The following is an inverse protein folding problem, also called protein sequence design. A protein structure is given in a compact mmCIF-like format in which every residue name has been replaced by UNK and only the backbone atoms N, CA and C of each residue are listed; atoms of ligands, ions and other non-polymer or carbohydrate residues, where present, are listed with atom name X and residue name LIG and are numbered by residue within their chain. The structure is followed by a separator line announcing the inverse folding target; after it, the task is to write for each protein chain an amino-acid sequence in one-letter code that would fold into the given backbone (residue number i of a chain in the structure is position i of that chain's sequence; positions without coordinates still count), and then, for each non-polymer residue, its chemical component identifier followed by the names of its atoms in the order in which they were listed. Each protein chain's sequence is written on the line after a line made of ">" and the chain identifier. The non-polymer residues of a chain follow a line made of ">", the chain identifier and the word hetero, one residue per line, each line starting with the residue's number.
data_IF_283883274233
#
_entry.id   IF_283883274233
#
_cell.length_a   1.000
_cell.length_b   1.000
_cell.length_c   1.000
_cell.angle_alpha   90.00
_cell.angle_beta   90.00
_cell.angle_gamma   90.00
#
_symmetry.space_group_name_H-M   'P 1'
#
loop_
_entity.id
_entity.type
_entity.pdbx_description
1 polymer ?
#
# COMPACT_ATOMS: atom_id res chain seq x y z
N UNK A 1 -5.39 40.06 -10.86
CA UNK A 1 -5.92 41.50 -10.40
C UNK A 1 -5.83 42.49 -10.72
N UNK A 2 -4.56 43.29 -9.51
CA UNK A 2 -4.00 44.50 -9.64
C UNK A 2 -3.26 44.53 -10.82
N UNK A 3 -2.56 43.25 -11.44
CA UNK A 3 -2.03 43.95 -13.08
C UNK A 3 -3.02 44.40 -13.96
N UNK A 4 -4.21 43.45 -14.01
CA UNK A 4 -5.17 43.82 -15.38
C UNK A 4 -6.02 45.17 -14.78
N UNK A 5 -6.16 45.13 -13.90
CA UNK A 5 -6.70 46.54 -13.30
C UNK A 5 -6.64 47.52 -12.43
N UNK A 6 -5.42 47.47 -12.02
CA UNK A 6 -5.10 48.66 -11.26
C UNK A 6 -3.58 48.91 -11.90
N UNK A 7 -2.20 49.24 -10.56
CA UNK A 7 -1.07 49.49 -11.00
C UNK A 7 0.14 48.45 -10.93
N UNK A 8 0.35 48.11 -12.13
CA UNK A 8 1.42 46.79 -12.33
C UNK A 8 2.57 46.57 -11.22
N UNK A 9 2.78 48.20 -10.68
CA UNK A 9 4.05 48.15 -10.01
C UNK A 9 3.46 48.43 -8.11
N UNK A 10 4.66 48.31 -7.58
CA UNK A 10 4.60 48.18 -5.94
C UNK A 10 4.66 49.81 -6.14
N UNK A 11 4.16 50.87 -4.59
CA UNK A 11 3.98 52.14 -4.18
C UNK A 11 5.45 52.06 -3.29
N UNK A 12 5.89 51.06 -3.07
CA UNK A 12 7.19 50.82 -2.18
C UNK A 12 8.39 50.76 -2.63
N UNK A 13 9.26 52.02 -2.48
CA UNK A 13 10.54 52.35 -3.25
C UNK A 13 11.60 51.29 -2.50
N UNK A 14 11.58 50.76 -0.92
CA UNK A 14 12.16 50.03 -0.05
C UNK A 14 12.72 48.75 -1.20
N UNK A 15 13.97 48.22 -0.80
CA UNK A 15 14.09 46.29 -1.28
C UNK A 15 13.67 45.86 -0.40
N UNK A 16 13.03 45.07 -1.37
CA UNK A 16 12.38 43.77 -0.59
C UNK A 16 13.27 42.69 -0.09
N UNK A 17 12.83 42.60 0.81
CA UNK A 17 13.93 41.12 1.50
C UNK A 17 12.97 40.31 0.75
N UNK A 18 14.30 39.23 0.30
CA UNK A 18 13.16 37.81 -0.70
C UNK A 18 14.23 37.01 -0.22
N UNK A 19 13.86 36.28 1.18
CA UNK A 19 14.73 35.02 1.49
C UNK A 19 14.77 33.81 0.57
N UNK A 20 15.44 32.82 0.54
CA UNK A 20 16.20 31.95 -0.48
C UNK A 20 15.14 31.08 -0.19
N UNK A 21 14.65 30.09 -0.95
CA UNK A 21 14.17 28.96 -1.03
C UNK A 21 15.42 27.99 0.18
N UNK A 22 14.18 27.15 1.46
CA UNK A 22 15.17 26.55 1.78
C UNK A 22 14.82 24.92 2.22
N UNK A 23 16.24 24.45 1.65
CA UNK A 23 15.79 22.47 2.20
C UNK A 23 15.81 22.71 3.70
N UNK A 24 14.55 21.92 3.70
CA UNK A 24 14.44 20.98 5.19
C UNK A 24 14.67 19.57 5.69
N UNK A 25 15.07 19.23 4.47
CA UNK A 25 14.92 17.94 4.96
C UNK A 25 14.64 17.32 3.60
N UNK A 26 14.47 15.42 3.58
CA UNK A 26 14.35 14.43 2.72
C UNK A 26 12.90 15.20 1.95
N UNK A 27 11.76 15.66 2.91
CA UNK A 27 10.91 15.73 1.77
C UNK A 27 10.39 17.01 1.67
N UNK A 28 10.66 17.76 2.65
CA UNK A 28 9.98 19.24 2.73
C UNK A 28 10.66 19.98 2.10
N UNK A 29 10.67 20.93 1.10
CA UNK A 29 11.00 22.34 0.78
C UNK A 29 10.60 23.43 1.10
N UNK A 30 11.31 24.78 1.78
CA UNK A 30 10.15 25.91 2.50
C UNK A 30 10.16 27.27 1.32
N UNK A 31 8.94 27.25 1.34
CA UNK A 31 9.47 28.91 0.16
C UNK A 31 8.86 29.95 1.47
N UNK A 32 10.16 30.88 2.38
CA UNK A 32 10.07 31.26 3.01
C UNK A 32 9.17 32.95 2.63
N UNK A 33 9.61 33.26 1.46
CA UNK A 33 8.46 34.45 1.14
C UNK A 33 6.88 34.48 0.82
N UNK A 34 6.79 33.15 1.18
CA UNK A 34 4.81 32.89 2.06
C UNK A 34 4.83 32.29 2.84
N UNK A 35 5.72 32.30 3.97
CA UNK A 35 5.54 32.21 5.06
C UNK A 35 4.87 32.92 6.16
N UNK A 36 3.93 33.07 6.19
CA UNK A 36 3.31 33.77 7.20
C UNK A 36 3.28 33.73 8.81
N UNK A 37 4.78 33.12 9.24
CA UNK A 37 4.88 32.63 10.50
C UNK A 37 3.87 32.23 11.73
N UNK A 38 2.86 31.23 10.91
CA UNK A 38 1.81 30.82 12.06
C UNK A 38 2.21 29.66 13.47
N UNK A 39 3.57 29.02 13.46
CA UNK A 39 3.91 28.53 13.91
C UNK A 39 3.14 27.17 14.03
N UNK A 40 2.67 26.34 13.39
CA UNK A 40 1.63 25.24 13.05
C UNK A 40 2.52 23.91 13.02
N UNK A 41 3.91 24.53 12.29
CA UNK A 41 4.82 23.58 11.61
C UNK A 41 5.50 23.23 13.18
N UNK A 42 5.60 24.15 13.48
CA UNK A 42 6.87 23.98 14.51
C UNK A 42 6.16 23.10 15.59
N UNK A 43 4.94 23.45 16.01
CA UNK A 43 4.00 22.88 17.38
C UNK A 43 3.88 21.52 17.12
N UNK A 44 3.45 20.77 15.51
CA UNK A 44 3.43 19.91 14.93
C UNK A 44 5.16 18.85 15.34
N UNK A 45 5.97 19.26 15.09
CA UNK A 45 7.13 18.96 15.47
C UNK A 45 7.38 18.73 17.26
N UNK A 46 7.11 19.68 17.92
CA UNK A 46 6.74 19.76 19.67
C UNK A 46 5.49 18.47 20.07
N UNK A 47 4.75 18.89 20.03
CA UNK A 47 3.37 18.29 20.25
C UNK A 47 3.05 16.45 19.59
N UNK A 48 3.21 16.34 18.42
CA UNK A 48 3.04 15.41 17.66
C UNK A 48 3.95 14.43 17.71
N UNK A 49 5.03 14.89 17.25
CA UNK A 49 6.26 14.06 16.91
C UNK A 49 7.26 13.87 18.19
N UNK A 50 7.55 15.25 18.86
CA UNK A 50 7.78 15.63 19.86
C UNK A 50 9.69 15.25 19.80
N UNK A 51 9.82 15.97 18.13
CA UNK A 51 11.23 15.55 17.72
C UNK A 51 12.46 16.91 17.54
N UNK A 52 11.48 18.25 17.90
CA UNK A 52 11.60 19.89 18.14
C UNK A 52 12.72 20.07 16.83
N UNK A 53 12.28 19.56 15.77
CA UNK A 53 13.46 20.27 14.24
C UNK A 53 12.94 21.75 13.71
N UNK A 54 11.99 22.04 14.25
CA UNK A 54 11.33 23.35 13.27
C UNK A 54 11.63 24.66 14.46
N UNK A 55 11.97 25.42 14.37
CA UNK A 55 11.68 26.78 15.34
C UNK A 55 11.96 28.13 14.35
N UNK A 56 11.82 29.21 15.03
CA UNK A 56 11.58 30.28 14.95
C UNK A 56 13.25 31.09 15.03
N UNK A 57 13.74 31.26 13.63
CA UNK A 57 15.33 32.34 13.56
C UNK A 57 14.95 33.51 12.84
N UNK A 58 16.29 34.24 13.92
CA UNK A 58 16.22 35.03 13.93
C UNK A 58 15.04 35.80 14.84
N UNK A 59 14.73 37.84 14.90
CA UNK A 59 13.89 38.80 15.09
C UNK A 59 13.01 39.54 14.79
N UNK A 60 12.16 39.92 14.91
CA UNK A 60 11.61 41.45 13.91
C UNK A 60 11.12 41.03 13.03
N UNK A 61 11.55 41.70 12.02
CA UNK A 61 11.28 42.19 10.56
C UNK A 61 12.30 40.40 9.25
N UNK A 62 12.83 39.65 10.09
CA UNK A 62 13.64 39.15 9.20
C UNK A 62 13.17 37.69 10.39
N UNK A 63 11.96 37.78 11.25
CA UNK A 63 11.92 35.65 11.55
C UNK A 63 11.36 35.27 10.43
N UNK A 64 11.92 33.96 10.81
CA UNK A 64 11.23 32.77 9.64
C UNK A 64 11.50 31.49 10.28
N UNK A 65 10.72 30.80 9.74
CA UNK A 65 10.72 29.30 10.29
C UNK A 65 12.20 28.49 9.50
N UNK A 66 12.54 28.38 10.28
CA UNK A 66 14.18 27.08 10.00
C UNK A 66 14.50 25.92 10.96
N UNK A 67 14.97 24.97 10.52
CA UNK A 67 15.96 24.15 11.15
C UNK A 67 16.89 24.65 11.78
N UNK A 68 17.56 24.23 12.75
CA UNK A 68 18.96 24.35 13.81
C UNK A 68 20.23 24.26 12.76
N UNK A 69 20.52 25.69 12.28
CA UNK A 69 21.88 25.23 11.84
C UNK A 69 23.44 26.28 12.73
N UNK A 70 23.92 25.52 12.32
CA UNK A 70 25.53 26.52 12.95
C UNK A 70 25.22 27.80 12.05
N UNK A 71 26.90 28.84 12.73
CA UNK A 71 27.28 29.69 12.11
C UNK A 71 27.19 30.09 10.49
N UNK A 72 28.26 28.68 10.50
CA UNK A 72 28.35 28.38 8.91
C UNK A 72 27.35 28.36 8.23
N UNK A 73 25.85 28.18 8.51
CA UNK A 73 24.81 27.77 7.77
C UNK A 73 24.35 26.59 7.58
N UNK A 74 25.73 25.18 8.01
CA UNK A 74 25.41 23.87 7.91
C UNK A 74 24.17 23.70 8.91
N UNK A 75 22.92 22.69 8.42
CA UNK A 75 22.19 22.38 9.24
C UNK A 75 23.12 21.46 10.38
N UNK A 76 22.34 21.25 11.31
CA UNK A 76 22.95 20.37 12.76
C UNK A 76 21.92 19.06 12.76
N UNK A 77 20.45 19.68 12.25
CA UNK A 77 19.73 19.00 11.99
C UNK A 77 18.51 18.93 11.07
N UNK A 78 17.56 17.85 10.04
CA UNK A 78 17.03 17.87 9.49
C UNK A 78 15.96 17.49 9.43
N UNK A 79 14.74 17.85 9.27
CA UNK A 79 13.56 17.60 8.99
C UNK A 79 12.99 16.10 8.70
N UNK A 80 13.67 14.97 9.34
CA UNK A 80 13.49 13.59 8.55
C UNK A 80 12.61 12.67 9.78
N UNK A 81 11.91 13.21 10.76
CA UNK A 81 10.86 12.27 11.49
C UNK A 81 10.38 11.83 10.32
N UNK A 82 9.47 10.65 10.42
CA UNK A 82 8.92 9.59 9.88
C UNK A 82 7.34 10.26 9.60
N UNK A 83 7.39 11.45 10.22
CA UNK A 83 6.27 12.03 9.99
C UNK A 83 6.29 13.09 9.04
N UNK A 84 7.30 13.69 8.62
CA UNK A 84 7.74 15.19 8.56
C UNK A 84 6.60 15.62 7.17
N UNK A 85 6.38 14.75 6.19
CA UNK A 85 5.33 15.15 5.70
C UNK A 85 4.11 16.09 5.89
N UNK A 86 3.71 15.77 6.63
CA UNK A 86 2.41 16.46 7.60
C UNK A 86 2.75 18.00 7.76
N UNK A 87 3.93 18.51 7.89
CA UNK A 87 3.75 19.85 8.00
C UNK A 87 3.59 20.28 6.88
N UNK A 88 3.80 19.34 5.54
CA UNK A 88 2.97 20.29 4.36
C UNK A 88 1.36 20.41 4.20
N UNK A 89 1.00 19.48 5.07
CA UNK A 89 -0.68 19.55 4.52
C UNK A 89 -1.51 20.22 5.83
N UNK A 90 -0.63 20.81 7.06
CA UNK A 90 -1.00 21.77 7.70
C UNK A 90 -0.75 23.37 7.49
N UNK A 91 0.43 23.36 6.56
CA UNK A 91 0.87 24.99 6.34
C UNK A 91 -0.67 25.69 5.68
N UNK A 92 -1.08 26.70 6.49
CA UNK A 92 -2.35 27.21 5.23
C UNK A 92 -1.91 27.82 4.18
N UNK A 93 -0.39 28.29 3.54
CA UNK A 93 -0.01 29.12 2.62
C UNK A 93 0.73 28.73 1.66
N UNK A 94 1.15 27.32 1.89
CA UNK A 94 2.00 26.67 0.83
C UNK A 94 2.90 27.32 0.70
N UNK A 95 4.12 27.49 2.10
CA UNK A 95 4.99 27.85 1.88
C UNK A 95 5.90 26.71 2.14
N UNK A 96 5.39 25.20 2.82
CA UNK A 96 6.00 24.57 2.83
C UNK A 96 5.60 23.32 1.79
N UNK A 97 6.27 23.09 0.42
CA UNK A 97 5.83 21.77 -0.15
C UNK A 97 6.48 20.26 -0.44
N UNK A 98 5.75 19.35 -0.28
CA UNK A 98 6.46 17.84 -0.33
C UNK A 98 7.55 18.02 -1.48
N UNK A 99 8.37 17.74 -1.84
CA UNK A 99 9.30 17.67 -3.29
C UNK A 99 8.84 16.67 -4.18
N UNK A 100 8.06 15.62 -3.57
CA UNK A 100 7.69 14.57 -4.33
C UNK A 100 6.59 14.89 -5.60
N UNK A 101 5.95 15.82 -4.75
CA UNK A 101 4.66 16.17 -5.44
C UNK A 101 5.16 17.20 -5.92
N UNK A 102 6.48 18.50 -6.01
CA UNK A 102 6.30 19.91 -6.36
C UNK A 102 6.53 19.65 -7.89
N UNK A 103 5.86 20.72 -8.63
CA UNK A 103 5.63 20.67 -10.46
C UNK A 103 5.06 19.86 -10.92
N UNK A 104 4.74 18.37 -10.23
CA UNK A 104 4.16 17.49 -10.99
C UNK A 104 2.66 17.61 -11.35
N UNK A 105 1.81 17.96 -11.14
CA UNK A 105 0.49 18.45 -11.62
C UNK A 105 -0.01 20.07 -10.67
N UNK A 106 -1.00 19.87 -11.17
CA UNK A 106 -2.00 21.22 -10.23
C UNK A 106 -3.41 20.54 -10.02
N UNK A 107 -3.83 20.95 -8.64
CA UNK A 107 -4.59 20.19 -8.21
C UNK A 107 -6.09 19.81 -8.47
N UNK A 108 -6.58 20.94 -8.91
CA UNK A 108 -7.60 21.15 -10.02
C UNK A 108 -7.96 19.78 -11.58
N UNK A 109 -6.45 19.55 -11.57
CA UNK A 109 -6.68 18.87 -12.61
C UNK A 109 -6.76 17.34 -12.29
N UNK A 110 -6.64 16.84 -10.95
CA UNK A 110 -6.51 15.65 -10.39
C UNK A 110 -7.99 15.27 -9.92
N UNK A 111 -8.52 13.90 -9.77
CA UNK A 111 -9.11 13.25 -9.11
C UNK A 111 -9.07 13.04 -8.09
N UNK A 112 -10.16 12.52 -7.03
CA UNK A 112 -9.46 12.42 -6.10
C UNK A 112 -10.59 11.45 -5.45
N UNK A 113 -10.02 10.22 -4.49
CA UNK A 113 -11.04 9.29 -4.29
C UNK A 113 -10.53 9.03 -2.43
N UNK A 114 -11.28 8.59 -1.73
CA UNK A 114 -11.44 8.07 -0.45
C UNK A 114 -10.72 6.85 -0.35
N UNK A 115 -9.80 6.44 0.50
CA UNK A 115 -9.08 4.97 0.07
C UNK A 115 -8.37 4.76 1.99
N UNK A 116 -7.61 3.43 1.83
CA UNK A 116 -7.03 3.04 2.70
C UNK A 116 -5.24 3.29 2.53
N UNK A 117 -4.53 3.65 3.05
CA UNK A 117 -2.99 3.18 2.86
C UNK A 117 -2.54 1.61 2.66
N UNK A 118 -1.86 1.32 1.94
CA UNK A 118 -1.22 -0.34 2.11
C UNK A 118 -0.28 -0.20 2.29
N UNK A 119 0.49 0.99 3.43
CA UNK A 119 1.91 0.45 3.53
C UNK A 119 2.21 -0.14 5.38
N UNK A 120 1.07 -0.31 6.01
CA UNK A 120 1.07 -0.66 6.93
C UNK A 120 0.09 -1.27 8.01
N UNK A 121 -0.43 -1.68 8.93
CA UNK A 121 -1.16 -2.74 9.66
C UNK A 121 -2.02 -1.23 10.65
N UNK A 122 -1.35 0.24 10.32
CA UNK A 122 -2.37 1.10 11.15
C UNK A 122 -3.44 1.12 9.79
N UNK A 123 -3.36 1.06 8.88
CA UNK A 123 -4.37 1.13 7.74
C UNK A 123 -5.38 2.75 7.40
N UNK A 124 -4.21 3.71 8.03
CA UNK A 124 -4.33 5.04 7.47
C UNK A 124 -5.86 5.16 6.62
N UNK A 125 -6.71 6.23 7.52
CA UNK A 125 -7.47 6.57 5.74
C UNK A 125 -6.72 7.89 5.25
N UNK A 126 -6.92 7.27 4.21
CA UNK A 126 -6.18 8.49 3.03
C UNK A 126 -7.48 8.82 1.99
N UNK A 127 -6.79 10.21 1.63
CA UNK A 127 -7.35 10.62 -0.29
C UNK A 127 -6.01 10.01 -1.05
N UNK A 128 -6.03 9.75 -2.45
CA UNK A 128 -5.42 9.50 -3.24
C UNK A 128 -5.89 10.10 -4.35
N UNK A 129 -4.94 11.10 -4.91
CA UNK A 129 -5.13 12.05 -6.03
C UNK A 129 -4.59 11.48 -7.45
N UNK A 130 -5.24 11.55 -8.24
CA UNK A 130 -4.74 10.22 -9.16
C UNK A 130 -5.17 10.94 -10.53
N UNK A 131 -4.73 10.70 -11.69
CA UNK A 131 -5.23 11.30 -13.16
C UNK A 131 -5.81 10.06 -13.82
N UNK A 132 -5.92 9.94 -15.32
CA UNK A 132 -5.92 8.34 -15.98
C UNK A 132 -4.33 8.12 -15.82
N UNK A 133 -3.15 8.82 -15.72
CA UNK A 133 -1.67 8.38 -16.19
C UNK A 133 -1.43 7.54 -14.93
N UNK A 134 -2.00 7.72 -13.80
CA UNK A 134 -1.31 7.31 -12.35
C UNK A 134 -2.17 8.12 -11.36
N UNK A 135 -1.20 7.52 -10.05
CA UNK A 135 -1.19 7.93 -8.77
C UNK A 135 -0.08 9.30 -8.81
N UNK A 136 -0.61 10.40 -8.02
CA UNK A 136 0.07 11.22 -7.98
C UNK A 136 0.93 12.00 -6.63
N UNK A 137 -0.05 11.63 -5.46
CA UNK A 137 0.35 11.61 -4.34
C UNK A 137 -1.07 11.33 -3.23
N UNK A 138 -0.68 10.64 -2.13
CA UNK A 138 -1.44 10.26 -0.92
C UNK A 138 -1.26 11.47 0.14
N UNK A 139 -2.82 11.64 0.79
CA UNK A 139 -2.54 12.73 1.59
C UNK A 139 -3.54 11.89 2.88
N UNK A 140 -3.34 12.41 4.36
CA UNK A 140 -3.73 11.74 5.02
C UNK A 140 -5.39 12.16 5.18
N UNK A 141 -6.78 11.52 5.92
CA UNK A 141 -8.24 11.92 5.80
C UNK A 141 -8.27 11.54 6.96
N UNK A 142 -8.77 12.34 7.64
CA UNK A 142 -9.49 12.19 9.02
C UNK A 142 -9.96 10.95 9.45
N UNK A 143 -9.77 9.73 10.61
CA UNK A 143 -10.15 9.02 11.39
C UNK A 143 -10.21 9.49 12.61
N UNK A 144 -10.91 9.45 13.63
CA UNK A 144 -10.74 9.13 15.08
C UNK A 144 -9.90 8.50 15.79
N UNK A 145 -10.26 6.99 15.21
CA UNK A 145 -9.37 5.77 16.47
C UNK A 145 -8.56 5.22 15.44
N UNK A 146 -7.99 5.79 14.22
CA UNK A 146 -6.90 4.98 13.92
C UNK A 146 -5.92 5.63 13.49
N UNK A 147 -6.07 6.81 12.74
CA UNK A 147 -4.99 7.84 12.42
C UNK A 147 -5.10 9.09 12.72
N UNK A 148 -6.10 10.01 13.21
CA UNK A 148 -6.80 10.93 13.40
C UNK A 148 -6.29 12.01 12.06
N UNK A 149 -5.55 13.03 11.97
CA UNK A 149 -5.38 13.82 11.00
C UNK A 149 -4.02 13.52 10.47
N UNK A 150 -2.82 12.47 10.37
CA UNK A 150 -1.76 11.93 10.46
C UNK A 150 -1.31 10.76 9.90
N UNK A 151 -0.46 10.70 8.93
CA UNK A 151 -0.06 9.12 8.25
C UNK A 151 1.67 9.50 8.07
N UNK A 152 2.01 8.45 8.13
CA UNK A 152 3.94 8.50 7.67
C UNK A 152 4.25 8.55 6.31
N UNK A 153 5.40 9.41 5.92
CA UNK A 153 6.09 9.30 4.86
C UNK A 153 6.46 8.48 4.57
N UNK A 154 6.32 7.09 4.63
CA UNK A 154 6.63 5.83 3.93
C UNK A 154 5.17 5.20 3.09
N UNK A 155 4.10 5.82 4.26
CA UNK A 155 2.77 5.80 3.70
C UNK A 155 2.53 6.71 2.64
N UNK A 156 2.67 7.59 2.70
CA UNK A 156 2.44 8.75 1.90
C UNK A 156 3.49 8.84 0.41
N UNK A 157 4.30 8.14 0.15
CA UNK A 157 5.42 7.62 -0.96
C UNK A 157 5.40 6.09 -1.19
N UNK A 158 4.87 5.21 -0.39
CA UNK A 158 4.63 4.28 -0.83
C UNK A 158 4.00 3.92 -1.93
N UNK A 159 3.21 4.69 -2.93
CA UNK A 159 2.61 4.43 -3.98
C UNK A 159 3.10 4.73 -5.27
N UNK A 160 4.65 4.82 -4.84
CA UNK A 160 5.71 5.23 -6.56
C UNK A 160 5.46 3.64 -7.59
N UNK A 161 5.50 2.20 -6.99
CA UNK A 161 5.07 0.80 -7.39
C UNK A 161 4.44 1.09 -8.25
N UNK A 162 3.28 1.82 -8.17
CA UNK A 162 1.86 1.68 -8.89
C UNK A 162 1.89 2.22 -10.30
N UNK A 163 3.07 3.24 -9.90
CA UNK A 163 3.50 4.00 -11.61
C UNK A 163 4.90 3.81 -12.20
N UNK A 164 5.15 2.78 -11.71
CA UNK A 164 6.74 1.90 -12.16
C UNK A 164 6.25 1.57 -13.48
N UNK A 165 7.48 1.28 -14.21
CA UNK A 165 7.79 0.56 -15.43
C UNK A 165 7.67 -0.70 -15.62
N UNK A 166 8.29 -1.44 -14.46
CA UNK A 166 8.48 -2.65 -13.86
C UNK A 166 7.11 -3.41 -13.65
N UNK A 167 6.25 -3.18 -13.87
CA UNK A 167 4.64 -3.22 -13.95
C UNK A 167 4.79 -4.55 -14.45
N UNK A 168 4.02 -5.99 -14.05
CA UNK A 168 3.64 -6.77 -14.69
C UNK A 168 2.78 -6.41 -15.79
N UNK A 169 2.40 -6.93 -16.77
CA UNK A 169 1.37 -6.12 -17.63
C UNK A 169 0.56 -7.73 -18.41
N UNK A 170 1.25 -8.86 -18.83
CA UNK A 170 1.07 -9.98 -19.39
C UNK A 170 1.30 -11.03 -18.32
N UNK A 171 0.57 -12.17 -18.61
CA UNK A 171 1.32 -13.41 -17.81
C UNK A 171 2.41 -14.12 -18.26
N UNK A 172 3.38 -14.34 -17.58
CA UNK A 172 4.69 -14.80 -18.60
C UNK A 172 4.66 -16.39 -17.55
N UNK A 173 5.50 -17.53 -18.54
CA UNK A 173 5.63 -19.19 -18.48
C UNK A 173 7.33 -19.08 -18.32
N UNK A 174 8.01 -19.60 -17.79
CA UNK A 174 9.05 -20.40 -17.83
C UNK A 174 8.73 -21.26 -19.04
N UNK A 175 10.43 -20.88 -20.07
CA UNK A 175 11.07 -21.61 -21.01
C UNK A 175 11.85 -21.59 -21.10
N UNK A 176 13.17 -22.86 -20.75
CA UNK A 176 14.81 -22.75 -21.20
C UNK A 176 15.29 -22.22 -19.73
N UNK A 177 14.48 -21.72 -18.97
CA UNK A 177 15.01 -21.26 -17.92
C UNK A 177 14.68 -20.21 -17.86
N UNK A 178 14.15 -19.00 -18.48
CA UNK A 178 13.73 -17.66 -18.62
C UNK A 178 12.44 -17.73 -18.27
N UNK A 179 11.72 -16.62 -18.34
CA UNK A 179 10.23 -16.46 -18.42
C UNK A 179 10.03 -15.50 -19.31
N UNK A 180 8.67 -15.91 -20.28
CA UNK A 180 8.00 -15.19 -21.24
C UNK A 180 6.79 -15.11 -21.42
N UNK A 181 7.03 -13.79 -22.05
CA UNK A 181 4.85 -13.70 -22.10
C UNK A 181 4.53 -14.83 -22.91
N UNK A 182 3.49 -14.71 -22.31
CA UNK A 182 2.13 -15.94 -22.31
C UNK A 182 0.71 -15.47 -22.61
N UNK A 183 -0.41 -16.41 -23.09
CA UNK A 183 -1.68 -15.89 -22.98
C UNK A 183 -2.36 -16.25 -21.85
N UNK A 184 -2.99 -15.95 -21.21
CA UNK A 184 -4.22 -15.92 -20.03
C UNK A 184 -4.46 -17.64 -20.42
N UNK A 185 -5.07 -17.86 -21.14
CA UNK A 185 -5.50 -19.11 -21.47
C UNK A 185 -4.51 -20.27 -21.50
N UNK A 186 -3.20 -19.95 -22.13
CA UNK A 186 -1.99 -20.41 -22.32
C UNK A 186 -2.13 -21.03 -20.85
N UNK A 187 -1.89 -20.17 -20.04
CA UNK A 187 -0.92 -19.92 -18.48
C UNK A 187 -1.90 -20.56 -17.39
N UNK A 188 -3.53 -20.27 -17.94
CA UNK A 188 -4.63 -21.18 -17.07
C UNK A 188 -4.86 -23.05 -17.61
N UNK A 189 -4.03 -23.07 -18.52
CA UNK A 189 -4.28 -24.33 -18.89
C UNK A 189 -2.83 -24.98 -18.37
N UNK A 190 -1.64 -25.14 -18.32
CA UNK A 190 -0.81 -25.35 -17.89
C UNK A 190 -0.92 -25.32 -15.97
N UNK A 191 -1.48 -24.40 -15.69
CA UNK A 191 -1.77 -24.53 -13.96
C UNK A 191 -2.98 -25.33 -13.77
N UNK A 192 -4.23 -25.92 -14.48
CA UNK A 192 -4.97 -26.61 -14.50
C UNK A 192 -4.11 -28.29 -14.71
N UNK A 193 -4.08 -27.82 -15.47
CA UNK A 193 -2.96 -29.41 -16.06
C UNK A 193 -2.03 -29.94 -15.00
N UNK A 194 -1.25 -29.05 -14.08
CA UNK A 194 -0.59 -29.35 -12.87
C UNK A 194 -1.66 -29.53 -11.71
N UNK A 195 -2.72 -28.56 -11.54
CA UNK A 195 -3.62 -29.28 -10.70
C UNK A 195 -3.91 -30.69 -10.55
N UNK A 196 -4.65 -30.84 -11.81
CA UNK A 196 -4.65 -32.75 -12.25
C UNK A 196 -3.70 -33.52 -12.24
N UNK A 197 -2.75 -33.40 -11.86
CA UNK A 197 -1.73 -33.96 -12.36
C UNK A 197 -0.65 -34.97 -10.49
N UNK A 198 -1.20 -33.77 -9.63
CA UNK A 198 -0.23 -33.24 -8.19
C UNK A 198 -1.79 -33.67 -7.28
N UNK A 199 -1.10 -34.51 -6.20
CA UNK A 199 -1.91 -34.98 -5.06
C UNK A 199 -1.85 -33.72 -4.30
N UNK A 200 -3.41 -33.70 -3.37
CA UNK A 200 -3.46 -32.41 -2.47
C UNK A 200 -2.70 -31.81 -1.63
N UNK A 201 -1.95 -33.46 -0.60
CA UNK A 201 -1.02 -33.34 0.13
C UNK A 201 0.36 -32.78 -0.07
N UNK A 202 0.19 -33.02 -1.45
CA UNK A 202 1.74 -32.45 -2.09
C UNK A 202 1.60 -30.65 -2.75
N UNK A 203 0.65 -29.95 -2.21
CA UNK A 203 -0.05 -28.62 -2.90
C UNK A 203 0.36 -27.82 -1.25
N UNK A 204 0.35 -26.78 -1.83
CA UNK A 204 0.24 -25.68 -1.37
C UNK A 204 -0.76 -24.07 -1.29
N UNK A 205 -1.33 -23.38 -1.00
CA UNK A 205 -1.97 -22.38 -0.83
C UNK A 205 -1.17 -20.97 -0.40
N UNK A 206 -0.61 -20.26 -0.80
CA UNK A 206 -0.45 -18.90 0.05
C UNK A 206 -0.81 -17.83 -0.41
N UNK A 207 -1.70 -17.20 0.67
CA UNK A 207 -2.31 -15.71 0.26
C UNK A 207 -0.96 -14.97 0.92
N UNK A 208 -1.58 -13.75 0.69
CA UNK A 208 -1.23 -12.48 1.24
C UNK A 208 -1.66 -11.34 2.30
N UNK A 209 -0.35 -11.13 3.38
CA UNK A 209 -1.39 -9.56 3.84
C UNK A 209 -1.16 -8.39 2.95
N UNK A 210 -0.48 -8.43 1.77
CA UNK A 210 -1.26 -7.08 0.82
C UNK A 210 -2.43 -7.61 -0.38
N UNK A 211 -3.25 -8.69 -0.17
CA UNK A 211 -4.46 -8.63 -0.96
C UNK A 211 -5.58 -8.39 -0.19
N UNK A 212 -6.46 -8.04 -0.47
CA UNK A 212 -8.17 -7.98 -0.05
C UNK A 212 -8.42 -9.14 0.94
N UNK A 213 -9.39 -8.87 1.86
CA UNK A 213 -10.02 -9.39 2.39
C UNK A 213 -10.90 -10.70 1.65
N UNK A 214 -11.65 -10.13 0.79
CA UNK A 214 -11.95 -10.93 -0.51
C UNK A 214 -11.28 -11.86 -1.58
N UNK A 215 -10.48 -11.46 -1.31
CA UNK A 215 -9.00 -11.85 -2.52
C UNK A 215 -8.53 -13.56 -1.38
N UNK A 216 -7.97 -13.09 -0.12
CA UNK A 216 -8.26 -14.51 0.50
C UNK A 216 -9.08 -15.21 0.82
N UNK A 217 -10.61 -14.75 1.09
CA UNK A 217 -11.40 -15.65 0.56
C UNK A 217 -11.45 -16.53 0.16
N UNK A 218 -11.29 -16.13 -1.36
CA UNK A 218 -11.25 -16.89 -2.64
C UNK A 218 -10.31 -17.50 -2.46
N UNK A 219 -9.20 -17.28 -2.01
CA UNK A 219 -8.07 -18.71 -2.07
C UNK A 219 -8.28 -19.72 -0.86
N UNK A 220 -9.49 -19.48 0.32
CA UNK A 220 -9.56 -20.11 1.09
C UNK A 220 -10.59 -20.93 0.22
N UNK A 221 -11.29 -20.73 -0.27
CA UNK A 221 -12.64 -21.11 -1.35
C UNK A 221 -11.65 -22.48 -2.37
N UNK A 222 -10.61 -21.90 -2.95
CA UNK A 222 -9.91 -22.50 -4.14
C UNK A 222 -9.11 -23.72 -2.99
N UNK A 223 -8.33 -23.48 -1.89
CA UNK A 223 -8.02 -24.46 -0.93
C UNK A 223 -9.15 -25.71 -0.62
N UNK A 224 -10.28 -25.12 -0.34
CA UNK A 224 -11.31 -26.28 -0.14
C UNK A 224 -11.81 -27.34 -1.11
N UNK A 225 -11.95 -26.51 -2.12
CA UNK A 225 -12.13 -27.04 -3.57
C UNK A 225 -10.96 -28.08 -3.74
N UNK A 226 -9.99 -27.78 -4.06
CA UNK A 226 -8.87 -28.80 -4.25
C UNK A 226 -8.36 -29.81 -2.64
N UNK A 227 -8.97 -29.83 -2.20
CA UNK A 227 -8.63 -30.19 -0.14
C UNK A 227 -7.39 -30.03 -0.01
N UNK A 228 -6.75 -29.11 -0.31
CA UNK A 228 -5.34 -28.66 0.47
C UNK A 228 -5.33 -28.21 1.80
N UNK A 229 -4.17 -29.30 1.97
CA UNK A 229 -4.22 -28.86 3.68
C UNK A 229 -3.09 -28.19 4.22
N UNK A 230 -2.16 -27.57 3.26
CA UNK A 230 -1.25 -26.39 3.78
C UNK A 230 -1.43 -25.10 2.62
N UNK A 231 -2.02 -24.30 3.99
CA UNK A 231 -2.33 -23.02 3.80
C UNK A 231 -1.11 -21.63 4.26
N UNK A 232 -0.84 -21.20 3.70
CA UNK A 232 -0.10 -20.15 3.96
C UNK A 232 -0.26 -18.72 3.91
N UNK A 233 0.82 -17.83 4.76
CA UNK A 233 0.53 -16.31 4.29
C UNK A 233 1.86 -15.70 4.58
N UNK A 234 1.91 -14.92 3.50
CA UNK A 234 3.07 -14.45 2.43
C UNK A 234 2.92 -12.93 2.96
N UNK A 235 4.10 -12.33 3.23
CA UNK A 235 3.90 -10.83 3.43
C UNK A 235 5.33 -9.51 3.39
N UNK A 236 5.38 -8.95 3.98
CA UNK A 236 6.38 -8.24 4.49
C UNK A 236 7.03 -8.37 5.82
N UNK A 237 8.38 -8.73 5.97
CA UNK A 237 8.80 -9.13 7.17
C UNK A 237 8.45 -7.78 8.13
N UNK A 238 8.83 -7.66 9.75
CA UNK A 238 8.10 -7.42 10.29
C UNK A 238 9.58 -5.75 10.41
N UNK A 239 8.79 -4.62 10.16
CA UNK A 239 9.95 -3.49 10.10
C UNK A 239 10.07 -2.94 11.37
N UNK A 240 10.56 -1.57 11.60
CA UNK A 240 10.94 -1.00 12.75
C UNK A 240 9.54 -0.62 13.24
N UNK A 241 9.01 -0.05 14.56
CA UNK A 241 8.33 -0.04 15.08
C UNK A 241 8.43 1.93 15.44
N UNK A 242 8.12 2.80 15.23
CA UNK A 242 8.19 4.12 15.68
C UNK A 242 6.53 4.82 16.51
N UNK A 243 6.93 5.35 17.79
CA UNK A 243 6.17 5.68 18.77
C UNK A 243 6.20 6.93 18.99
N UNK A 244 5.74 7.96 18.77
CA UNK A 244 5.57 9.18 18.32
C UNK A 244 4.23 9.48 20.04
N UNK A 245 4.44 10.71 20.50
CA UNK A 245 3.63 11.54 20.80
C UNK A 245 1.60 11.25 21.01
N UNK A 246 1.88 11.48 19.57
CA UNK A 246 0.31 11.08 18.57
C UNK A 246 0.27 10.33 17.49
N UNK A 247 1.01 9.40 17.26
CA UNK A 247 0.97 8.54 16.41
C UNK A 247 1.60 7.59 16.40
N UNK A 248 1.53 6.22 15.94
CA UNK A 248 2.44 5.15 16.20
C UNK A 248 2.62 4.68 14.77
N UNK A 249 3.83 4.31 14.33
CA UNK A 249 3.96 3.03 13.06
C UNK A 249 4.42 2.09 13.31
N UNK A 250 3.48 0.69 12.98
CA UNK A 250 2.88 -0.66 13.81
C UNK A 250 4.60 -0.77 12.93
N UNK A 251 5.27 -2.05 13.33
CA UNK A 251 6.56 -2.72 13.29
C UNK A 251 5.90 -3.39 11.53
N UNK A 252 4.63 -4.62 12.21
CA UNK A 252 3.91 -4.65 10.51
C UNK A 252 3.78 -3.95 9.53
N UNK A 253 4.14 -4.06 8.75
CA UNK A 253 4.33 -3.50 7.09
C UNK A 253 3.07 -4.03 6.02
N UNK A 254 2.48 -4.80 6.61
CA UNK A 254 1.37 -5.24 6.18
C UNK A 254 -0.02 -4.61 6.45
N UNK A 255 -0.58 -4.42 5.20
CA UNK A 255 -2.16 -3.23 5.50
C UNK A 255 -3.25 -4.56 6.07
N UNK A 256 -2.93 -5.75 5.31
CA UNK A 256 -4.10 -6.62 6.07
C UNK A 256 -3.92 -7.96 6.58
N UNK A 257 -2.97 -8.16 7.52
CA UNK A 257 -2.30 -9.53 8.30
C UNK A 257 -3.41 -10.11 8.88
N UNK A 258 -4.67 -9.22 9.43
CA UNK A 258 -5.20 -9.67 10.28
C UNK A 258 -6.69 -10.18 9.56
N UNK A 259 -7.17 -9.36 8.37
CA UNK A 259 -7.74 -10.16 7.69
C UNK A 259 -7.91 -11.15 6.78
N UNK A 260 -6.37 -10.94 5.88
CA UNK A 260 -6.07 -12.57 5.83
C UNK A 260 -5.73 -13.77 6.43
N UNK A 261 -5.45 -13.49 7.68
CA UNK A 261 -5.42 -14.69 8.54
C UNK A 261 -7.28 -14.93 9.16
N UNK A 262 -8.13 -14.13 9.83
CA UNK A 262 -9.75 -14.05 9.79
C UNK A 262 -10.21 -14.47 8.63
N UNK A 263 -10.03 -14.86 7.17
CA UNK A 263 -10.01 -15.33 5.90
C UNK A 263 -9.61 -16.44 5.53
N UNK A 264 -8.20 -16.28 5.58
CA UNK A 264 -7.47 -18.01 4.96
C UNK A 264 -8.41 -19.15 6.46
N UNK A 265 -7.73 -18.67 7.86
CA UNK A 265 -8.12 -19.62 8.86
C UNK A 265 -9.44 -19.68 9.51
N UNK A 266 -10.35 -20.48 8.33
CA UNK A 266 -11.64 -20.99 8.62
C UNK A 266 -11.65 -22.55 9.45
N UNK A 267 -12.43 -23.37 10.15
CA UNK A 267 -12.76 -24.28 10.49
C UNK A 267 -11.31 -24.70 11.19
N UNK A 268 -10.63 -24.35 12.63
CA UNK A 268 -9.55 -24.48 12.91
C UNK A 268 -8.28 -25.03 11.93
N UNK A 269 -8.64 -24.65 10.81
CA UNK A 269 -6.83 -24.63 9.56
C UNK A 269 -5.97 -23.82 10.40
N UNK A 270 -4.86 -24.14 10.48
CA UNK A 270 -3.42 -23.37 10.80
C UNK A 270 -2.97 -22.67 9.61
N UNK A 271 -3.20 -21.72 9.16
CA UNK A 271 -2.31 -20.58 8.75
C UNK A 271 -0.75 -20.16 8.74
N UNK A 272 0.12 -20.56 7.99
CA UNK A 272 1.51 -21.05 8.44
C UNK A 272 2.13 -19.58 8.03
N UNK A 273 2.95 -19.21 8.81
CA UNK A 273 3.86 -17.78 8.56
C UNK A 273 4.97 -17.96 8.69
N UNK A 274 6.00 -17.51 7.57
CA UNK A 274 7.39 -17.12 8.57
C UNK A 274 8.52 -18.55 8.68
N UNK A 275 9.05 -19.40 9.43
CA UNK A 275 10.05 -20.32 9.45
C UNK A 275 8.89 -21.77 9.50
N UNK A 276 7.52 -21.57 9.77
CA UNK A 276 6.86 -22.89 9.72
C UNK A 276 6.25 -22.84 8.27
N UNK A 277 5.80 -21.69 7.71
CA UNK A 277 5.57 -22.06 6.40
C UNK A 277 6.40 -22.31 5.44
N UNK A 278 7.95 -21.88 5.50
CA UNK A 278 9.27 -22.44 4.96
C UNK A 278 9.16 -23.97 5.35
N UNK A 279 9.44 -24.13 5.91
CA UNK A 279 9.30 -25.74 6.47
C UNK A 279 7.91 -26.47 5.84
N UNK A 280 7.09 -26.38 5.54
CA UNK A 280 5.74 -26.82 5.58
C UNK A 280 5.59 -26.38 3.82
N UNK A 281 6.60 -26.07 3.11
CA UNK A 281 6.64 -25.59 1.78
C UNK A 281 7.89 -26.59 1.08
N UNK A 282 8.62 -26.77 2.01
CA UNK A 282 9.55 -27.21 1.73
C UNK A 282 9.82 -28.81 0.61
N UNK A 283 8.19 -29.72 1.35
CA UNK A 283 8.24 -30.68 0.38
C UNK A 283 7.39 -30.70 -1.03
N UNK A 284 6.53 -29.57 -0.85
CA UNK A 284 5.82 -29.70 -1.93
C UNK A 284 5.97 -29.52 -3.26
N UNK A 285 5.22 -29.90 -4.40
CA UNK A 285 5.20 -30.26 -5.78
C UNK A 285 5.11 -29.01 -6.57
N UNK A 286 3.85 -28.48 -5.84
CA UNK A 286 2.76 -27.64 -6.18
C UNK A 286 2.47 -26.40 -5.50
N UNK A 287 2.81 -25.51 -5.65
CA UNK A 287 2.50 -24.01 -4.56
C UNK A 287 2.37 -22.82 -5.61
N UNK A 288 1.10 -22.27 -5.10
CA UNK A 288 0.37 -21.29 -5.74
C UNK A 288 0.59 -20.44 -4.61
N UNK A 289 1.07 -18.58 -4.52
CA UNK A 289 1.86 -17.88 -4.02
C UNK A 289 1.49 -16.60 -4.34
N UNK A 290 0.43 -15.66 -3.77
CA UNK A 290 0.36 -14.41 -4.00
C UNK A 290 1.07 -13.31 -3.19
N UNK A 291 2.13 -12.72 -3.62
CA UNK A 291 2.84 -11.67 -2.65
C UNK A 291 2.19 -10.79 -2.87
N UNK A 292 2.08 -9.67 -4.15
CA UNK A 292 1.52 -8.41 -3.95
C UNK A 292 2.07 -7.39 -3.12
N UNK A 293 3.51 -7.74 -2.48
CA UNK A 293 4.51 -6.51 -1.69
C UNK A 293 5.33 -6.61 -2.99
N UNK A 294 5.58 -4.94 -2.85
CA UNK A 294 6.59 -4.17 -3.60
C UNK A 294 7.73 -4.74 -2.95
N UNK A 295 8.98 -4.51 -3.57
CA UNK A 295 9.94 -4.46 -2.73
C UNK A 295 10.43 -5.03 -1.11
N UNK A 296 9.99 -6.56 -1.58
CA UNK A 296 9.91 -7.49 -0.36
C UNK A 296 11.19 -8.44 -1.08
N UNK A 297 12.29 -8.46 -0.60
CA UNK A 297 13.65 -9.46 -1.23
C UNK A 297 13.35 -10.59 0.18
N UNK A 298 13.57 -11.59 -0.89
CA UNK A 298 13.68 -12.85 -0.36
C UNK A 298 15.14 -13.37 0.63
N UNK A 299 15.25 -13.97 1.44
CA UNK A 299 16.96 -14.85 2.16
C UNK A 299 16.81 -15.74 1.45
N UNK A 300 18.35 -16.43 1.73
CA UNK A 300 18.75 -17.50 1.07
C UNK A 300 17.87 -18.80 1.25
N UNK A 301 17.33 -18.64 2.74
CA UNK A 301 17.02 -20.02 2.83
C UNK A 301 15.19 -19.96 2.38
N UNK A 302 14.62 -18.46 2.22
CA UNK A 302 13.50 -18.55 1.27
C UNK A 302 13.76 -18.74 -0.12
N UNK A 303 14.34 -18.39 -0.61
CA UNK A 303 15.24 -18.68 -2.22
C UNK A 303 15.26 -20.41 -2.20
N UNK A 304 15.93 -20.80 -1.50
CA UNK A 304 16.35 -22.11 -1.35
C UNK A 304 15.13 -23.31 -1.33
N UNK A 305 14.25 -23.06 -0.53
CA UNK A 305 13.03 -23.92 -0.75
C UNK A 305 12.10 -23.64 -2.19
N UNK A 306 11.57 -22.04 -2.49
CA UNK A 306 10.93 -21.63 -3.39
C UNK A 306 12.02 -22.53 -5.00
N UNK A 307 13.46 -22.29 -5.10
CA UNK A 307 13.66 -23.50 -6.16
C UNK A 307 13.85 -24.70 -6.21
N UNK A 308 12.96 -25.45 -4.60
CA UNK A 308 12.83 -26.57 -4.83
C UNK A 308 11.42 -27.15 -5.19
N UNK A 309 10.44 -26.29 -4.98
CA UNK A 309 9.28 -26.51 -5.44
C UNK A 309 9.01 -26.74 -6.97
N UNK A 310 8.72 -28.50 -7.03
CA UNK A 310 8.64 -28.64 -8.71
C UNK A 310 7.19 -28.32 -9.14
N UNK A 311 6.72 -26.87 -9.31
CA UNK A 311 5.72 -26.08 -9.69
C UNK A 311 5.25 -25.05 -9.12
N UNK A 312 6.17 -23.47 -9.52
CA UNK A 312 5.46 -22.62 -8.57
C UNK A 312 5.21 -21.83 -9.42
N UNK A 313 3.77 -21.76 -8.88
CA UNK A 313 2.97 -20.34 -9.74
C UNK A 313 3.03 -18.82 -8.47
N UNK A 314 3.41 -18.05 -9.52
CA UNK A 314 3.15 -16.81 -8.70
C UNK A 314 2.14 -15.42 -9.51
N UNK A 315 1.45 -14.88 -8.54
CA UNK A 315 1.14 -13.61 -8.67
C UNK A 315 1.24 -12.47 -8.37
N UNK A 316 1.57 -11.37 -8.84
CA UNK A 316 2.47 -10.45 -8.04
C UNK A 316 2.28 -8.94 -9.17
N UNK A 317 2.43 -8.22 -8.66
CA UNK A 317 2.02 -6.73 -9.11
C UNK A 317 3.55 -6.35 -9.95
N UNK A 318 4.87 -6.65 -9.72
CA UNK A 318 5.42 -6.40 -10.23
C UNK A 318 6.92 -8.01 -10.47
N UNK A 319 8.02 -7.90 -11.20
CA UNK A 319 8.92 -8.70 -11.73
C UNK A 319 9.36 -8.89 -9.85
N UNK A 320 9.10 -9.38 -8.97
CA UNK A 320 9.88 -9.26 -8.00
C UNK A 320 11.00 -10.39 -7.98
N UNK A 321 11.78 -10.95 -6.63
CA UNK A 321 13.00 -12.21 -6.86
C UNK A 321 12.06 -13.15 -6.94
N UNK A 322 10.52 -13.39 -5.73
CA UNK A 322 9.75 -14.43 -5.92
C UNK A 322 9.02 -14.40 -7.06
N UNK A 323 8.72 -13.90 -8.26
CA UNK A 323 8.26 -13.87 -9.35
C UNK A 323 9.28 -14.34 -10.42
N UNK A 324 10.36 -13.95 -9.99
CA UNK A 324 11.36 -14.71 -10.88
C UNK A 324 12.22 -16.27 -10.87
N UNK A 325 11.52 -16.79 -9.59
CA UNK A 325 11.69 -17.79 -9.65
C UNK A 325 10.49 -18.77 -10.10
N UNK A 326 9.13 -18.37 -10.11
CA UNK A 326 8.32 -19.22 -10.44
C UNK A 326 8.19 -19.48 -11.89
N UNK A 327 7.93 -20.78 -12.30
CA UNK A 327 7.08 -21.44 -13.52
C UNK A 327 6.13 -21.00 -14.83
N UNK A 328 4.73 -20.42 -13.57
CA UNK A 328 4.17 -19.52 -14.18
C UNK A 328 4.30 -17.68 -13.58
N UNK A 329 4.01 -16.88 -13.89
CA UNK A 329 3.90 -15.25 -13.65
C UNK A 329 2.70 -15.04 -13.89
N UNK A 330 1.29 -14.34 -12.77
CA UNK A 330 0.01 -14.26 -13.18
C UNK A 330 0.61 -12.54 -12.69
N UNK A 331 0.04 -11.83 -13.75
CA UNK A 331 -0.09 -10.32 -13.57
C UNK A 331 -1.08 -9.61 -12.45
N UNK A 332 -0.97 -9.07 -11.42
CA UNK A 332 -2.26 -9.19 -10.60
C UNK A 332 -2.52 -7.28 -10.63
N UNK A 333 -3.30 -6.78 -10.18
CA UNK A 333 -3.61 -5.63 -9.31
C UNK A 333 -2.97 -4.74 -8.26
N UNK A 334 -2.73 -3.55 -8.40
CA UNK A 334 -2.39 -2.72 -6.93
C UNK A 334 -3.28 -2.48 -6.00
N UNK A 335 -3.84 -2.19 -5.24
CA UNK A 335 -4.84 -1.27 -4.28
C UNK A 335 -5.42 0.08 -4.79
N UNK A 336 -4.68 0.79 -5.66
CA UNK A 336 -5.14 1.76 -6.69
C UNK A 336 -6.03 0.93 -7.78
N UNK A 337 -5.64 -0.23 -8.33
CA UNK A 337 -6.44 -0.18 -8.93
C UNK A 337 -7.70 -1.36 -9.13
N UNK A 338 -8.07 -2.01 -7.88
CA UNK A 338 -9.51 -3.02 -7.55
C UNK A 338 -9.61 -1.81 -6.17
N UNK A 339 -11.19 -2.40 -6.03
CA UNK A 339 -11.86 -2.58 -5.09
C UNK A 339 -11.40 -3.63 -4.28
N UNK A 340 -11.62 -3.50 -2.67
CA UNK A 340 -12.18 -4.48 -1.72
C UNK A 340 -11.90 -4.25 -0.34
N UNK A 341 -11.38 -4.85 0.73
CA UNK A 341 -11.31 -4.48 1.93
C UNK A 341 -10.21 -4.93 2.68
N UNK A 342 -9.44 -3.87 3.67
CA UNK A 342 -8.39 -4.70 4.71
C UNK A 342 -9.12 -4.03 5.85
N UNK A 343 -8.70 -5.46 7.10
CA UNK A 343 -8.82 -5.16 8.41
C UNK A 343 -7.97 -4.84 8.96
N UNK A 344 -7.65 -3.71 9.56
CA UNK A 344 -6.14 -3.19 10.20
C UNK A 344 -6.25 -3.85 11.30
N UNK A 345 -5.17 -3.83 12.35
CA UNK A 345 -4.06 -4.43 13.60
C UNK A 345 -5.37 -4.35 14.50
N UNK A 346 -6.10 -3.22 14.67
CA UNK A 346 -6.90 -2.95 15.48
C UNK A 346 -8.37 -3.26 15.12
N UNK A 347 -8.45 -4.32 14.06
CA UNK A 347 -9.99 -5.16 13.72
C UNK A 347 -10.72 -4.07 13.07
N UNK A 348 -10.58 -2.75 12.62
CA UNK A 348 -10.78 -2.35 11.48
C UNK A 348 -11.23 -2.90 10.07
N UNK A 349 -12.23 -2.93 9.47
CA UNK A 349 -12.49 -3.42 8.18
C UNK A 349 -12.73 -2.50 7.80
N UNK A 350 -12.04 -1.56 6.35
CA UNK A 350 -12.40 -0.21 5.66
C UNK A 350 -11.76 -0.79 4.48
N UNK A 351 -12.72 -0.13 3.52
CA UNK A 351 -12.55 0.02 1.73
C UNK A 351 -11.30 0.59 1.28
N UNK A 352 -10.66 -0.27 0.39
CA UNK A 352 -9.63 0.05 -0.91
C UNK A 352 -11.30 0.15 -2.27
N UNK A 353 -10.89 1.70 -2.92
CA UNK A 353 -11.54 2.01 -4.16
C UNK A 353 -10.40 1.97 -5.30
N UNK A 354 -10.71 1.17 -6.43
CA UNK A 354 -10.17 1.61 -7.45
C UNK A 354 -10.23 3.01 -8.33
N UNK A 355 -9.39 3.53 -8.11
CA UNK A 355 -8.90 5.01 -9.05
C UNK A 355 -8.64 5.18 -10.04
N UNK A 356 -7.45 3.94 -10.57
CA UNK A 356 -6.75 3.79 -12.04
C UNK A 356 -7.32 2.29 -12.26
N UNK A 357 -6.74 1.96 -13.75
CA UNK A 357 -6.93 0.92 -14.25
C UNK A 357 -5.66 0.41 -14.45
N UNK A 358 -5.71 -1.31 -14.28
CA UNK A 358 -4.20 -1.64 -14.21
C UNK A 358 -3.62 -2.25 -15.34
N UNK A 359 -2.58 -2.09 -15.61
CA UNK A 359 -1.62 -1.96 -16.58
C UNK A 359 -1.75 -3.18 -18.02
N UNK A 360 -1.85 -2.99 -19.08
CA UNK A 360 -1.71 -4.10 -20.02
C UNK A 360 -2.85 -4.98 -19.69
N UNK A 361 -2.76 -6.24 -19.75
CA UNK A 361 -3.72 -7.28 -19.38
C UNK A 361 -3.46 -8.17 -17.39
N UNK A 362 -3.14 -7.10 -16.80
CA UNK A 362 -3.56 -7.43 -15.35
C UNK A 362 -4.78 -6.91 -14.85
N UNK A 363 -4.88 -8.32 -14.04
CA UNK A 363 -6.67 -8.10 -13.59
C UNK A 363 -6.36 -8.21 -11.68
N UNK A 364 -7.59 -7.83 -11.36
CA UNK A 364 -7.82 -8.01 -10.02
C UNK A 364 -7.54 -9.39 -9.54
N UNK A 365 -7.35 -9.36 -8.48
CA UNK A 365 -6.62 -10.94 -7.66
C UNK A 365 -8.06 -11.79 -7.83
N UNK A 366 -8.77 -11.11 -6.90
CA UNK A 366 -10.19 -11.87 -6.99
C UNK A 366 -10.80 -12.27 -8.77
N UNK A 367 -10.28 -11.74 -9.40
CA UNK A 367 -10.92 -12.00 -11.19
C UNK A 367 -10.02 -13.44 -11.29
N UNK A 368 -8.69 -13.04 -11.02
CA UNK A 368 -7.75 -14.58 -11.09
C UNK A 368 -7.93 -15.62 -11.06
N UNK A 369 -8.32 -15.75 -9.21
CA UNK A 369 -8.52 -16.95 -8.50
C UNK A 369 -10.54 -17.20 -9.02
N UNK A 370 -11.21 -16.52 -9.16
CA UNK A 370 -12.54 -17.16 -9.42
C UNK A 370 -12.27 -17.77 -10.98
N UNK A 371 -11.69 -17.23 -11.79
CA UNK A 371 -11.26 -18.14 -13.11
C UNK A 371 -10.56 -19.19 -13.04
N UNK A 372 -9.46 -19.70 -12.05
CA UNK A 372 -8.94 -20.69 -11.47
C UNK A 372 -10.58 -21.57 -11.19
N UNK A 373 -11.24 -21.15 -9.71
CA UNK A 373 -11.91 -22.31 -9.66
C UNK A 373 -13.02 -22.30 -10.23
N UNK A 374 -13.53 -21.92 -11.26
CA UNK A 374 -14.55 -21.72 -12.26
C UNK A 374 -14.11 -23.22 -13.30
N UNK A 375 -12.71 -23.21 -14.06
CA UNK A 375 -12.41 -24.08 -14.74
C UNK A 375 -11.97 -25.55 -13.89
N UNK A 376 -11.92 -25.68 -12.74
CA UNK A 376 -11.77 -26.37 -11.91
C UNK A 376 -13.15 -27.26 -11.74
N UNK A 377 -14.20 -26.33 -12.50
CA UNK A 377 -15.59 -26.58 -11.99
C UNK A 377 -16.41 -26.54 -10.70
N UNK A 378 -16.12 -25.47 -10.48
CA UNK A 378 -16.62 -24.52 -8.89
C UNK A 378 -17.73 -23.71 -9.29
N UNK A 379 -18.20 -23.73 -8.10
CA UNK A 379 -19.66 -22.82 -8.57
C UNK A 379 -19.71 -21.63 -7.88
N UNK A 380 -18.50 -20.77 -8.24
CA UNK A 380 -18.80 -19.40 -8.32
C UNK A 380 -18.84 -18.42 -9.05
N UNK A 381 -19.50 -16.99 -8.86
CA UNK A 381 -19.69 -16.56 -10.37
C UNK A 381 -20.30 -15.04 -9.61
N UNK A 382 -18.92 -14.29 -9.23
CA UNK A 382 -19.35 -13.04 -8.82
C UNK A 382 -19.20 -12.01 -10.15
N UNK A 383 -20.33 -11.25 -10.09
CA UNK A 383 -19.75 -10.10 -11.13
C UNK A 383 -19.14 -8.78 -10.70
N UNK A 384 -18.89 -8.82 -9.43
CA UNK A 384 -17.97 -7.98 -9.00
C UNK A 384 -18.00 -8.02 -7.06
N UNK A 385 -16.56 -7.36 -7.06
CA UNK A 385 -16.08 -8.08 -5.53
C UNK A 385 -16.95 -7.55 -4.32
N UNK A 386 -18.02 -6.52 -4.72
CA UNK A 386 -18.96 -6.59 -3.25
C UNK A 386 -19.43 -7.38 -2.98
N UNK A 387 -20.01 -8.48 -3.69
CA UNK A 387 -20.56 -10.09 -3.79
C UNK A 387 -19.92 -11.11 -2.76
N UNK A 388 -18.67 -10.70 -2.89
CA UNK A 388 -17.47 -11.73 -2.36
C UNK A 388 -17.99 -11.08 -0.88
N UNK A 389 -18.03 -9.94 -0.81
CA UNK A 389 -17.86 -8.75 0.81
C UNK A 389 -19.19 -9.01 1.70
N UNK A 390 -20.34 -9.16 0.45
CA UNK A 390 -21.74 -10.19 1.21
C UNK A 390 -21.80 -11.28 1.35
N UNK A 391 -21.05 -12.37 0.77
CA UNK A 391 -20.76 -13.53 1.33
C UNK A 391 -19.99 -14.06 2.40
N UNK A 392 -18.78 -12.66 2.77
CA UNK A 392 -17.72 -12.82 3.91
C UNK A 392 -18.79 -12.54 4.81
N UNK A 393 -20.28 -11.41 4.88
CA UNK A 393 -20.64 -10.93 6.09
C UNK A 393 -21.85 -11.92 6.22
N UNK A 394 -22.23 -12.92 5.60
CA UNK A 394 -22.65 -13.77 5.97
C UNK A 394 -21.89 -15.36 6.53
N UNK A 395 -21.01 -15.47 6.29
CA UNK A 395 -20.05 -16.96 6.65
C UNK A 395 -18.81 -16.81 7.47
N UNK A 396 -18.45 -15.28 7.60
CA UNK A 396 -17.41 -15.14 8.07
C UNK A 396 -17.68 -14.73 9.73
N UNK A 397 -17.31 -15.40 11.10
CA UNK A 397 -17.71 -15.06 12.16
C UNK A 397 -16.68 -13.35 12.85
N UNK A 398 -17.44 -12.48 12.78
CA UNK A 398 -17.15 -11.31 13.11
C UNK A 398 -17.41 -10.01 12.13
N UNK A 399 -17.46 -10.54 10.75
CA UNK A 399 -18.10 -9.63 9.64
C UNK A 399 -18.87 -9.43 9.36
N UNK A 400 -20.26 -9.98 9.93
CA UNK A 400 -21.53 -9.46 9.98
C UNK A 400 -22.28 -8.61 9.14
N UNK A 401 -21.25 -7.38 9.62
CA UNK A 401 -21.37 -6.31 9.01
C UNK A 401 -20.47 -5.51 7.53
N UNK A 402 -19.69 -6.52 7.27
CA UNK A 402 -18.92 -6.42 6.54
C UNK A 402 -18.65 -6.16 4.71
N UNK A 403 -20.19 -6.07 4.40
CA UNK A 403 -20.61 -5.38 3.08
C UNK A 403 -20.41 -4.08 3.00
N UNK A 404 -19.77 -4.01 1.72
CA UNK A 404 -19.25 -2.76 1.16
C UNK A 404 -20.01 -1.58 1.31
N UNK A 405 -21.38 -1.27 0.84
CA UNK A 405 -22.20 -0.25 1.74
C UNK A 405 -21.99 -0.27 3.02
N UNK A 406 -21.80 -0.89 4.06
CA UNK A 406 -22.51 -0.86 5.55
C UNK A 406 -20.66 -0.33 6.02
N UNK A 407 -19.40 -1.03 5.35
CA UNK A 407 -18.22 -0.40 5.73
C UNK A 407 -18.11 1.29 5.42
N UNK A 408 -18.53 1.58 4.47
CA UNK A 408 -18.59 3.19 4.15
C UNK A 408 -17.02 3.56 3.80
N UNK A 409 -17.19 4.78 3.88
CA UNK A 409 -15.78 5.71 4.36
C UNK A 409 -14.88 5.51 5.31
N UNK A 410 -15.81 5.32 6.22
CA UNK A 410 -15.00 5.77 8.25
C UNK A 410 -14.56 4.13 8.32
N UNK A 411 -15.00 2.83 7.49
CA UNK A 411 -14.84 1.47 8.12
C UNK A 411 -15.83 1.06 9.82
N UNK A 412 -15.90 -0.33 9.72
CA UNK A 412 -16.51 -0.46 10.58
C UNK A 412 -15.64 -1.57 11.70
N UNK A 413 -16.29 -1.89 13.15
CA UNK A 413 -15.29 -2.81 13.34
C UNK A 413 -15.11 -4.17 13.42
N UNK A 414 -14.69 -5.24 13.19
CA UNK A 414 -14.62 -6.77 13.97
C UNK A 414 -15.71 -6.82 14.87
N UNK A 415 -16.76 -7.06 14.82
CA UNK A 415 -17.73 -7.92 16.01
C UNK A 415 -17.17 -8.94 16.68
N UNK A 416 -16.94 -8.32 18.46
CA UNK A 416 -16.05 -9.61 19.01
C UNK A 416 -17.38 -10.40 19.77
#
# INVERSE_FOLDING_TARGET
>A
FSFNHGRGTSRYIEVKNVPPKKDLGPEVLLYSTRCIVCTRCIRFCDEVTGTGELGIVHRGSKNEIDIPRKHDGTPTQLLDNKLSGNVVDICPVGALKSKDFLFKSRPWFMKTVNTVCAGCSVGCNITLDFKDDGVYRLKPRYHEHINQHWMCDDGRLGYHYVNSEDRLQTPMKRVDGSLVPTSWADAFSIILEQLSAIDSDSMAIVGSSQITNEENYLLRKLADQLEVGTIGLFGRKLGDEYVYPKFTIEADKNPNTRGAKDMLCQDETEVREDEPLWTALSDKKFVYLINGAPERPIDETECDVLEKIGFLVVQDVLLSEVAELADIVLPGATFAEKDGSFTNSKGWIQRIRKSISAPGQAQPDWEIIQQIVKKLGGDIDYNFVGEIALEIAEKVVGYQDASHQKIGDQGILVNS
#
